data_IF_185248603067
#
_entry.id   IF_185248603067
#
_cell.length_a   1.000
_cell.length_b   1.000
_cell.length_c   1.000
_cell.angle_alpha   90.00
_cell.angle_beta   90.00
_cell.angle_gamma   90.00
#
_symmetry.space_group_name_H-M   'P 1'
#
loop_
_entity.id
_entity.type
_entity.pdbx_description
1 polymer ?
#
# COMPACT_ATOMS: atom_id res chain seq x y z
N UNK A 1 50.62 5.86 20.69
CA UNK A 1 48.62 5.45 20.87
C UNK A 1 48.82 4.29 20.54
N UNK A 2 48.03 3.37 21.79
CA UNK A 2 48.08 1.60 21.69
C UNK A 2 47.16 1.29 20.74
N UNK A 3 47.96 0.28 19.53
CA UNK A 3 47.32 -0.03 18.70
C UNK A 3 45.44 -0.87 19.05
N UNK A 4 45.39 -1.13 20.31
CA UNK A 4 44.31 -1.38 21.11
C UNK A 4 42.94 -0.10 20.79
N UNK A 5 43.67 1.14 20.70
CA UNK A 5 42.45 2.30 20.82
C UNK A 5 42.35 2.70 19.38
N UNK A 6 43.27 1.88 18.59
CA UNK A 6 42.59 2.34 17.25
C UNK A 6 41.70 1.38 16.62
N UNK A 7 42.38 -0.17 17.25
CA UNK A 7 41.38 -1.08 17.00
C UNK A 7 40.01 -1.57 17.18
N UNK A 8 39.64 -0.82 18.42
CA UNK A 8 38.24 -0.61 18.84
C UNK A 8 37.56 0.80 18.58
N UNK A 9 38.43 1.61 17.90
CA UNK A 9 37.40 2.62 17.35
C UNK A 9 36.89 2.00 15.61
N UNK A 10 37.56 1.07 15.08
CA UNK A 10 37.36 0.71 13.87
C UNK A 10 36.18 -0.37 13.91
N UNK A 11 35.90 -1.03 15.27
CA UNK A 11 35.44 -1.69 15.67
C UNK A 11 34.17 -1.11 15.50
N UNK A 12 34.34 0.06 16.53
CA UNK A 12 32.51 0.76 16.65
C UNK A 12 31.73 1.24 15.75
N UNK A 13 33.12 1.34 15.04
CA UNK A 13 32.47 2.12 13.22
C UNK A 13 31.95 0.81 12.27
N UNK A 14 32.43 0.02 12.58
CA UNK A 14 31.61 -1.11 12.27
C UNK A 14 30.13 -1.80 12.60
N UNK A 15 30.13 -1.64 14.10
CA UNK A 15 29.11 -1.93 14.73
C UNK A 15 27.77 -0.93 14.43
N UNK A 16 28.56 0.91 14.33
CA UNK A 16 27.02 1.80 13.69
C UNK A 16 26.81 1.36 12.44
N UNK A 17 27.89 1.19 11.92
CA UNK A 17 27.42 0.22 9.98
C UNK A 17 26.40 -0.61 9.80
N UNK A 18 27.15 -1.79 10.84
CA UNK A 18 25.86 -3.16 10.94
C UNK A 18 24.63 -2.68 11.51
N UNK A 19 24.38 -1.81 12.43
CA UNK A 19 22.82 -0.79 13.73
C UNK A 19 22.42 -0.84 12.21
N UNK A 20 23.19 0.74 11.23
CA UNK A 20 22.17 1.33 10.85
C UNK A 20 22.15 0.44 8.98
N UNK A 21 23.02 -0.58 8.32
CA UNK A 21 22.70 -1.38 7.72
C UNK A 21 21.13 -2.45 8.12
N UNK A 22 21.03 -2.88 9.36
CA UNK A 22 20.16 -3.76 9.64
C UNK A 22 18.99 -2.97 10.25
N UNK A 23 18.79 -1.76 10.34
CA UNK A 23 17.60 -0.66 10.37
C UNK A 23 17.15 -0.34 9.21
N UNK A 24 18.34 -0.54 7.90
CA UNK A 24 18.08 -0.02 6.20
C UNK A 24 17.35 -0.83 5.74
N UNK A 25 17.81 -2.56 6.01
CA UNK A 25 17.32 -3.77 5.58
C UNK A 25 17.24 -4.59 6.31
N UNK A 26 15.78 -4.62 6.79
CA UNK A 26 15.57 -6.55 6.10
C UNK A 26 13.98 -6.29 6.18
N UNK A 27 13.42 -5.95 5.01
CA UNK A 27 12.16 -6.52 4.07
C UNK A 27 10.63 -6.20 4.78
N UNK A 28 10.10 -6.06 6.44
CA UNK A 28 9.33 -5.63 6.64
C UNK A 28 8.11 -4.87 5.94
N UNK A 29 9.37 -3.78 5.69
CA UNK A 29 8.30 -2.59 5.43
C UNK A 29 8.23 -2.34 3.62
N UNK A 30 9.28 -3.51 3.16
CA UNK A 30 8.82 -3.97 1.55
C UNK A 30 7.53 -4.86 1.51
N UNK A 31 7.58 -6.10 2.19
CA UNK A 31 6.91 -6.96 2.33
C UNK A 31 5.56 -6.48 2.57
N UNK A 32 5.35 -5.51 3.50
CA UNK A 32 4.10 -5.32 4.12
C UNK A 32 3.62 -4.50 3.10
N UNK A 33 4.19 -3.49 2.20
CA UNK A 33 3.47 -2.53 0.84
C UNK A 33 3.54 -3.91 -0.11
N UNK A 34 4.25 -4.70 -0.63
CA UNK A 34 3.65 -5.56 -1.41
C UNK A 34 2.75 -6.10 -0.88
N UNK A 35 2.18 -6.45 0.51
CA UNK A 35 1.08 -7.11 0.86
C UNK A 35 -0.21 -5.88 0.19
N UNK A 36 0.23 -4.63 0.65
CA UNK A 36 -1.25 -3.95 1.01
C UNK A 36 -1.36 -3.35 -1.04
N UNK A 37 -0.26 -3.53 -1.71
CA UNK A 37 -0.34 -3.97 -3.22
C UNK A 37 -0.97 -4.57 -3.81
N UNK A 38 -1.13 -5.72 -3.27
CA UNK A 38 -1.88 -6.97 -3.57
C UNK A 38 -3.63 -6.87 -3.14
N UNK A 39 -3.45 -6.38 -1.67
CA UNK A 39 -4.94 -6.38 -1.18
C UNK A 39 -5.22 -4.92 -2.50
N UNK A 40 -4.91 -3.89 -2.87
CA UNK A 40 -5.21 -3.08 -3.57
C UNK A 40 -5.98 -3.67 -4.98
N UNK A 41 -4.90 -4.50 -5.50
CA UNK A 41 -5.29 -5.19 -6.40
C UNK A 41 -6.18 -5.89 -6.59
N UNK A 42 -6.21 -7.18 -5.15
CA UNK A 42 -7.80 -7.61 -5.23
C UNK A 42 -8.73 -6.82 -4.90
N UNK A 43 -8.65 -5.78 -4.48
CA UNK A 43 -10.03 -4.90 -4.35
C UNK A 43 -10.25 -3.99 -5.73
N UNK A 44 -9.42 -3.88 -6.57
CA UNK A 44 -9.77 -3.61 -8.00
C UNK A 44 -10.25 -4.66 -8.92
N UNK A 45 -9.86 -5.96 -8.35
CA UNK A 45 -10.48 -7.04 -9.40
C UNK A 45 -11.93 -7.09 -8.55
N UNK A 46 -12.37 -7.10 -7.67
CA UNK A 46 -13.77 -7.51 -6.94
C UNK A 46 -14.74 -6.03 -7.26
N UNK A 47 -14.31 -5.18 -7.19
CA UNK A 47 -14.83 -3.68 -7.95
C UNK A 47 -15.27 -4.09 -9.54
N UNK A 48 -14.42 -4.41 -10.48
CA UNK A 48 -14.30 -4.60 -11.69
C UNK A 48 -15.62 -6.47 -11.47
N UNK A 49 -15.07 -6.73 -10.87
CA UNK A 49 -16.55 -7.94 -11.26
C UNK A 49 -17.88 -7.41 -10.46
N UNK A 50 -17.81 -6.46 -9.65
CA UNK A 50 -19.45 -6.07 -9.61
C UNK A 50 -19.66 -5.34 -10.64
N UNK A 51 -19.26 -4.34 -10.77
CA UNK A 51 -19.30 -3.37 -12.24
C UNK A 51 -19.39 -3.81 -13.54
N UNK A 52 -19.36 -5.68 -13.79
CA UNK A 52 -19.45 -6.24 -15.13
C UNK A 52 -20.24 -7.07 -15.07
N UNK A 53 -20.82 -7.27 -13.19
CA UNK A 53 -22.01 -7.96 -13.39
C UNK A 53 -23.48 -7.01 -13.62
N UNK A 54 -22.93 -5.63 -12.90
CA UNK A 54 -23.80 -4.32 -13.22
C UNK A 54 -24.57 -3.94 -14.70
N UNK A 55 -23.03 -3.98 -15.38
CA UNK A 55 -23.17 -3.51 -16.78
C UNK A 55 -24.25 -5.09 -17.61
N UNK A 56 -23.85 -6.16 -17.54
CA UNK A 56 -24.72 -7.39 -17.66
C UNK A 56 -26.35 -7.55 -17.09
N UNK A 57 -25.89 -6.53 -15.88
CA UNK A 57 -27.38 -6.11 -15.72
C UNK A 57 -28.57 -5.19 -16.38
N UNK A 58 -27.61 -4.31 -16.99
CA UNK A 58 -28.15 -2.94 -17.68
C UNK A 58 -28.05 -1.87 -16.91
N UNK A 59 -27.32 -2.22 -15.54
CA UNK A 59 -27.20 -1.10 -14.73
C UNK A 59 -26.04 0.13 -15.00
N UNK A 60 -25.44 -0.10 -15.04
CA UNK A 60 -24.58 0.84 -16.43
C UNK A 60 -24.06 0.25 -17.74
N UNK A 61 -23.34 1.68 -18.95
CA UNK A 61 -23.75 1.28 -19.74
C UNK A 61 -21.95 1.13 -20.46
N UNK A 62 -20.87 1.00 -19.58
CA UNK A 62 -19.57 1.00 -19.42
C UNK A 62 -18.58 0.35 -17.88
N UNK A 63 -17.64 -0.17 -18.08
CA UNK A 63 -16.66 -0.28 -16.72
C UNK A 63 -15.80 0.43 -16.93
N UNK A 64 -15.66 1.92 -16.01
CA UNK A 64 -14.43 2.86 -15.71
C UNK A 64 -13.22 1.79 -15.82
N UNK A 65 -12.39 2.51 -16.34
CA UNK A 65 -10.91 1.63 -16.62
C UNK A 65 -10.32 2.35 -15.14
N UNK A 66 -10.73 3.53 -14.90
CA UNK A 66 -9.60 4.56 -14.01
C UNK A 66 -10.16 3.71 -11.96
N UNK A 67 -9.58 3.19 -11.42
CA UNK A 67 -9.63 3.07 -10.03
C UNK A 67 -10.50 3.93 -9.15
N UNK A 68 -10.49 5.23 -9.43
CA UNK A 68 -11.45 6.23 -8.35
C UNK A 68 -12.29 6.75 -8.86
N UNK A 69 -12.89 6.12 -10.79
CA UNK A 69 -13.90 5.99 -11.53
C UNK A 69 -14.66 4.83 -10.93
N UNK A 70 -14.01 3.86 -10.85
CA UNK A 70 -14.78 2.62 -10.81
C UNK A 70 -15.44 2.83 -8.70
N UNK A 71 -14.79 3.18 -8.04
CA UNK A 71 -15.17 3.58 -6.60
C UNK A 71 -16.48 4.18 -6.94
N UNK A 72 -15.85 5.61 -7.42
CA UNK A 72 -17.38 6.47 -7.49
C UNK A 72 -19.05 5.96 -8.36
N UNK A 73 -18.54 4.31 -9.37
CA UNK A 73 -20.14 4.18 -9.98
C UNK A 73 -20.45 2.93 -8.77
N UNK A 74 -19.52 2.34 -8.18
CA UNK A 74 -19.87 1.21 -7.07
C UNK A 74 -20.74 2.24 -5.93
N UNK A 75 -19.84 3.19 -5.42
CA UNK A 75 -20.95 3.93 -4.05
C UNK A 75 -21.88 4.40 -5.13
N UNK A 76 -22.49 4.70 -6.68
CA UNK A 76 -23.44 5.12 -7.16
C UNK A 76 -24.74 3.89 -6.66
N UNK A 77 -24.26 2.85 -7.42
CA UNK A 77 -24.74 1.78 -7.24
C UNK A 77 -25.68 1.27 -6.14
N UNK A 78 -24.66 1.45 -5.04
CA UNK A 78 -25.00 1.04 -3.94
C UNK A 78 -25.08 2.15 -2.77
N UNK A 79 -25.83 3.41 -2.87
CA UNK A 79 -25.14 4.46 -2.13
C UNK A 79 -25.87 4.37 -0.67
N UNK A 80 -26.94 3.27 -0.73
CA UNK A 80 -27.33 3.36 1.17
C UNK A 80 -26.78 2.29 1.79
N UNK A 81 -25.59 1.27 1.32
CA UNK A 81 -25.18 0.31 2.04
C UNK A 81 -23.62 0.82 2.79
N UNK A 82 -23.99 1.25 3.70
CA UNK A 82 -22.78 1.66 5.03
C UNK A 82 -21.24 0.70 4.79
N UNK A 83 -21.99 -0.65 4.94
CA UNK A 83 -20.66 -1.68 4.42
C UNK A 83 -19.93 -1.67 3.38
N UNK A 84 -20.57 -1.33 2.30
CA UNK A 84 -20.01 -0.86 1.14
C UNK A 84 -19.42 0.35 1.16
N UNK A 85 -20.03 1.47 1.46
CA UNK A 85 -19.02 2.62 1.64
C UNK A 85 -18.00 2.37 2.47
N UNK A 86 -17.63 1.91 3.66
CA UNK A 86 -16.32 1.51 4.75
C UNK A 86 -15.67 0.57 3.76
N UNK A 87 -15.88 -0.37 2.92
CA UNK A 87 -15.20 -1.19 2.14
C UNK A 87 -14.49 0.04 0.94
N UNK A 88 -15.03 0.30 0.34
CA UNK A 88 -14.84 1.82 -0.59
C UNK A 88 -13.40 3.00 -0.07
N UNK A 89 -14.48 2.67 1.68
CA UNK A 89 -13.14 4.40 2.31
C UNK A 89 -11.72 3.21 2.36
N UNK A 90 -11.43 2.06 2.92
CA UNK A 90 -10.86 1.12 3.41
C UNK A 90 -9.84 1.59 1.64
N UNK A 91 -10.78 0.79 1.04
CA UNK A 91 -9.73 0.63 -0.27
C UNK A 91 -8.83 2.24 -0.48
N UNK A 92 -9.84 3.35 -0.61
CA UNK A 92 -9.22 4.67 -0.67
C UNK A 92 -7.78 5.16 0.42
N UNK A 93 -7.92 4.48 1.66
CA UNK A 93 -7.14 4.36 2.75
C UNK A 93 -6.10 3.59 2.47
N UNK A 94 -5.93 2.34 1.73
CA UNK A 94 -4.96 1.77 0.97
C UNK A 94 -3.86 1.95 -0.42
N UNK A 95 -4.96 3.13 -1.19
CA UNK A 95 -4.10 3.47 -2.11
C UNK A 95 -3.70 4.90 -1.69
N UNK A 96 -3.54 5.75 -0.76
CA UNK A 96 -3.00 6.88 -0.16
C UNK A 96 -1.92 6.02 1.12
N UNK A 97 -2.15 4.81 1.52
CA UNK A 97 -0.90 4.39 2.05
C UNK A 97 0.36 4.04 1.26
N UNK A 98 -0.27 3.43 -0.13
CA UNK A 98 1.03 3.18 -0.90
C UNK A 98 1.44 4.84 -1.75
N UNK A 99 0.38 5.59 -1.79
CA UNK A 99 0.74 6.68 -2.28
C UNK A 99 1.89 7.48 -1.38
N UNK A 100 1.79 7.24 -0.02
CA UNK A 100 2.66 8.27 0.93
C UNK A 100 4.09 8.01 0.73
N UNK A 101 4.86 9.25 0.68
CA UNK A 101 6.39 9.32 0.38
C UNK A 101 6.68 8.55 1.82
N UNK A 102 7.49 7.76 2.18
CA UNK A 102 8.16 7.27 3.32
C UNK A 102 8.78 8.19 3.94
N UNK A 103 8.29 8.91 4.40
CA UNK A 103 9.63 10.28 5.12
C UNK A 103 11.18 9.76 5.74
N UNK A 104 11.56 9.42 4.14
CA UNK A 104 13.12 9.81 4.42
C UNK A 104 13.52 11.20 4.93
N UNK A 105 13.33 11.20 6.39
CA UNK A 105 13.49 12.76 6.43
C UNK A 105 15.19 12.80 6.99
N UNK A 106 16.23 13.08 6.44
CA UNK A 106 17.69 13.07 6.81
C UNK A 106 18.02 12.28 7.43
#
# INVERSE_FOLDING_TARGET
MRESVINSWEELKRVDHLIYVSLKYTRTVDVIKSIVERLINAYDFLMQAILEKAEEENKITEVPKMAVQRVTAVHKLYPYDQKMNSFLDFYMLLRKIVRAKTSARS
#
